data_IF_355466338113
#
_entry.id   IF_355466338113
#
_cell.length_a   1.000
_cell.length_b   1.000
_cell.length_c   1.000
_cell.angle_alpha   90.00
_cell.angle_beta   90.00
_cell.angle_gamma   90.00
#
_symmetry.space_group_name_H-M   'P 1'
#
loop_
_entity.id
_entity.type
_entity.pdbx_description
1 polymer ?
#
# COMPACT_ATOMS: atom_id res chain seq x y z
N UNK A 1 -60.66 24.85 45.57
CA UNK A 1 -60.46 23.33 44.75
C UNK A 1 -59.91 23.93 43.22
N UNK A 2 -60.63 24.37 42.75
CA UNK A 2 -60.66 25.10 41.36
C UNK A 2 -59.08 25.96 40.94
N UNK A 3 -58.84 26.72 41.63
CA UNK A 3 -57.98 27.69 41.75
C UNK A 3 -56.56 27.27 41.57
N UNK A 4 -56.11 26.15 42.19
CA UNK A 4 -55.23 25.83 42.92
C UNK A 4 -54.84 24.72 40.77
N UNK A 5 -55.80 24.01 40.41
CA UNK A 5 -55.96 23.22 39.38
C UNK A 5 -55.60 24.36 38.11
N UNK A 6 -56.42 25.75 38.37
CA UNK A 6 -56.81 25.87 37.25
C UNK A 6 -54.61 26.72 37.00
N UNK A 7 -54.01 27.38 38.20
CA UNK A 7 -52.76 27.80 38.83
C UNK A 7 -52.09 26.54 37.87
N UNK A 8 -52.18 25.50 38.15
CA UNK A 8 -51.27 24.29 37.41
C UNK A 8 -51.08 24.13 36.24
N UNK A 9 -52.73 24.46 35.52
CA UNK A 9 -52.59 24.23 34.20
C UNK A 9 -52.30 25.26 33.28
N UNK A 10 -51.97 26.48 34.11
CA UNK A 10 -51.30 27.66 33.63
C UNK A 10 -49.88 27.87 33.90
N UNK A 11 -49.22 27.27 34.55
CA UNK A 11 -47.48 27.23 34.89
C UNK A 11 -47.72 25.97 33.87
N UNK A 12 -48.53 25.01 33.48
CA UNK A 12 -47.24 23.48 32.57
C UNK A 12 -47.74 24.46 31.14
N UNK A 13 -49.24 25.36 30.74
CA UNK A 13 -48.87 25.59 29.21
C UNK A 13 -48.30 26.90 29.66
N UNK A 14 -47.12 27.50 30.02
CA UNK A 14 -46.34 28.41 30.55
C UNK A 14 -45.13 27.88 30.32
N UNK A 15 -44.81 26.78 30.65
CA UNK A 15 -43.34 26.11 30.48
C UNK A 15 -43.38 25.06 29.31
N UNK A 16 -44.43 24.49 28.62
CA UNK A 16 -44.59 24.28 27.41
C UNK A 16 -44.27 25.25 26.39
N UNK A 17 -44.55 26.85 26.42
CA UNK A 17 -44.60 27.46 25.64
C UNK A 17 -43.41 28.23 25.41
N UNK A 18 -42.82 28.21 26.72
CA UNK A 18 -41.13 28.77 26.62
C UNK A 18 -39.86 28.08 26.55
N UNK A 19 -40.26 26.40 26.61
CA UNK A 19 -39.21 25.75 26.94
C UNK A 19 -39.51 24.43 25.71
N UNK A 20 -41.11 24.35 25.07
CA UNK A 20 -41.16 23.37 24.41
C UNK A 20 -41.21 22.01 24.59
N UNK A 21 -41.26 22.15 26.04
CA UNK A 21 -40.96 20.43 27.26
C UNK A 21 -42.40 20.09 27.60
N UNK A 22 -42.93 18.68 26.82
CA UNK A 22 -44.43 18.34 27.35
C UNK A 22 -43.97 17.42 28.52
N UNK A 23 -44.77 18.18 29.77
CA UNK A 23 -44.65 17.21 31.15
C UNK A 23 -44.96 15.84 31.34
N UNK A 24 -45.75 15.33 30.53
CA UNK A 24 -46.01 14.27 29.91
C UNK A 24 -45.03 13.39 29.94
N UNK A 25 -44.51 13.79 29.31
CA UNK A 25 -42.88 12.64 28.85
C UNK A 25 -41.78 12.80 29.84
N UNK A 26 -41.96 13.80 30.81
CA UNK A 26 -40.83 13.37 31.98
C UNK A 26 -40.50 12.21 32.48
N UNK A 27 -41.29 11.37 32.86
CA UNK A 27 -41.55 9.94 32.93
C UNK A 27 -40.69 9.33 32.03
N UNK A 28 -41.16 8.80 30.89
CA UNK A 28 -40.40 8.39 29.89
C UNK A 28 -38.98 8.97 29.87
N UNK A 29 -38.71 10.32 29.45
CA UNK A 29 -37.56 10.74 29.64
C UNK A 29 -36.52 9.89 30.85
N UNK A 30 -37.20 9.54 31.91
CA UNK A 30 -35.95 9.23 33.17
C UNK A 30 -36.08 7.95 32.89
N UNK A 31 -37.04 7.25 32.30
CA UNK A 31 -36.83 5.66 31.92
C UNK A 31 -35.43 5.71 30.94
N UNK A 32 -35.94 6.40 30.00
CA UNK A 32 -34.61 6.73 29.25
C UNK A 32 -33.36 7.08 29.67
N UNK A 33 -33.73 8.02 29.95
CA UNK A 33 -31.97 8.21 30.53
C UNK A 33 -31.47 6.90 31.51
N UNK A 34 -32.03 6.29 32.43
CA UNK A 34 -31.58 5.44 33.04
C UNK A 34 -31.28 3.99 32.13
N UNK A 35 -31.67 3.75 30.37
CA UNK A 35 -31.16 2.87 29.96
C UNK A 35 -30.35 3.21 28.99
N UNK A 36 -29.80 4.45 29.06
CA UNK A 36 -28.88 4.83 28.41
C UNK A 36 -27.65 4.72 29.57
N UNK A 37 -27.96 5.25 31.10
CA UNK A 37 -26.91 4.77 31.68
C UNK A 37 -26.29 3.50 31.59
N UNK A 38 -26.80 2.79 31.88
CA UNK A 38 -26.97 0.96 32.11
C UNK A 38 -26.32 0.86 30.50
N UNK A 39 -26.50 1.45 29.43
CA UNK A 39 -26.08 0.57 28.19
C UNK A 39 -24.79 1.59 28.02
N UNK A 40 -24.48 2.69 28.55
CA UNK A 40 -23.07 3.46 28.56
C UNK A 40 -22.08 2.56 29.52
N UNK A 41 -22.71 1.92 30.60
CA UNK A 41 -21.65 0.80 31.58
C UNK A 41 -21.36 -0.29 30.84
N UNK A 42 -22.58 -0.65 30.54
CA UNK A 42 -21.97 -1.80 30.01
C UNK A 42 -20.68 -1.72 28.23
N UNK A 43 -21.28 -0.88 27.62
CA UNK A 43 -20.32 -0.66 26.64
C UNK A 43 -19.11 -0.30 27.09
N UNK A 44 -19.09 0.69 27.93
CA UNK A 44 -17.64 1.11 28.83
C UNK A 44 -17.12 -0.29 29.01
N UNK A 45 -17.71 -0.93 29.94
CA UNK A 45 -17.00 -2.07 30.57
C UNK A 45 -16.20 -2.91 29.59
N UNK A 46 -17.66 -3.53 28.49
CA UNK A 46 -16.77 -4.01 27.51
C UNK A 46 -15.64 -3.76 26.70
N UNK A 47 -15.73 -2.20 26.91
CA UNK A 47 -14.85 -1.74 25.44
C UNK A 47 -13.36 -1.66 26.39
N UNK A 48 -13.46 -1.64 27.65
CA UNK A 48 -12.59 -1.20 28.58
C UNK A 48 -11.69 -2.74 28.69
N UNK A 49 -12.12 -3.80 28.91
CA UNK A 49 -12.20 -4.89 29.31
C UNK A 49 -11.74 -5.45 27.12
N UNK A 50 -12.05 -5.13 25.85
CA UNK A 50 -11.56 -5.69 24.87
C UNK A 50 -10.09 -5.08 24.62
N UNK A 51 -10.08 -3.67 25.22
CA UNK A 51 -8.39 -2.60 24.95
C UNK A 51 -7.71 -3.26 25.93
N UNK A 52 -7.89 -3.40 26.82
CA UNK A 52 -7.11 -4.24 28.14
C UNK A 52 -6.59 -5.65 27.48
N UNK A 53 -6.90 -6.16 26.79
CA UNK A 53 -6.63 -7.31 26.09
C UNK A 53 -5.52 -7.37 25.08
N UNK A 54 -5.33 -6.09 24.29
CA UNK A 54 -5.05 -5.69 23.25
C UNK A 54 -3.50 -5.07 23.89
N UNK A 55 -2.60 -5.46 22.67
CA UNK A 55 -1.09 -4.69 22.85
C UNK A 55 -1.30 -3.69 22.42
N UNK A 56 -2.05 -2.43 22.48
CA UNK A 56 -2.11 -1.45 22.08
C UNK A 56 -1.64 -0.54 23.20
N UNK A 57 -1.01 0.72 23.06
CA UNK A 57 -0.44 1.41 23.72
C UNK A 57 -1.62 2.38 24.25
N UNK A 58 -0.81 2.89 25.45
CA UNK A 58 -2.41 3.13 26.35
C UNK A 58 -2.77 4.24 26.31
N UNK A 59 -2.14 5.31 25.66
CA UNK A 59 -2.39 6.40 25.11
C UNK A 59 -3.50 6.43 23.85
N UNK A 60 -3.22 5.42 22.86
CA UNK A 60 -4.12 5.20 21.90
C UNK A 60 -5.32 4.81 22.52
N UNK A 61 -5.01 3.59 23.63
CA UNK A 61 -6.27 3.54 24.41
C UNK A 61 -6.76 4.59 24.72
N UNK A 62 -6.75 5.57 25.60
CA UNK A 62 -7.58 6.99 25.87
C UNK A 62 -8.05 7.66 24.62
N UNK A 63 -7.44 7.54 23.95
CA UNK A 63 -7.79 8.31 22.55
C UNK A 63 -8.67 8.01 22.06
N UNK A 64 -9.01 6.59 21.41
CA UNK A 64 -10.24 5.35 21.54
C UNK A 64 -11.63 6.12 22.34
N UNK A 65 -11.04 5.62 23.89
CA UNK A 65 -11.85 5.77 24.72
C UNK A 65 -12.53 6.82 24.93
N UNK A 66 -12.26 8.03 24.52
CA UNK A 66 -12.13 9.48 24.45
C UNK A 66 -13.44 9.90 23.30
N UNK A 67 -12.95 9.36 22.55
CA UNK A 67 -13.91 9.86 21.06
C UNK A 67 -15.20 9.14 21.11
N UNK A 68 -15.07 7.15 21.23
CA UNK A 68 -16.74 6.81 21.61
C UNK A 68 -17.20 7.71 22.98
N UNK A 69 -16.74 8.04 23.79
CA UNK A 69 -17.43 8.77 25.32
C UNK A 69 -18.48 9.81 23.85
N UNK A 70 -17.64 10.96 22.79
CA UNK A 70 -17.97 11.92 23.00
C UNK A 70 -19.06 11.68 21.99
N UNK A 71 -19.09 10.31 21.03
CA UNK A 71 -20.45 9.90 20.08
C UNK A 71 -21.58 9.36 20.91
N UNK A 72 -21.10 8.57 21.74
CA UNK A 72 -22.37 7.88 22.96
C UNK A 72 -22.93 9.43 23.44
N UNK A 73 -22.18 10.05 24.14
CA UNK A 73 -22.81 11.14 24.75
C UNK A 73 -24.19 11.81 23.95
N UNK A 74 -23.37 12.36 22.76
CA UNK A 74 -24.07 13.03 22.01
C UNK A 74 -25.81 12.20 21.46
N UNK A 75 -25.19 10.70 20.77
CA UNK A 75 -26.60 10.19 20.50
C UNK A 75 -27.51 10.43 21.50
N UNK A 76 -27.01 10.59 23.03
CA UNK A 76 -28.04 9.98 24.33
C UNK A 76 -28.51 11.85 24.16
N UNK A 77 -28.19 12.54 24.02
CA UNK A 77 -28.23 14.02 24.10
C UNK A 77 -29.29 13.76 23.29
N UNK A 78 -29.21 13.39 22.16
CA UNK A 78 -30.26 13.41 20.69
C UNK A 78 -31.66 12.70 21.18
N UNK A 79 -31.61 11.34 21.88
CA UNK A 79 -32.50 10.38 22.12
C UNK A 79 -33.42 10.86 23.34
N UNK A 80 -32.50 11.50 24.58
CA UNK A 80 -33.30 12.10 25.31
C UNK A 80 -34.01 13.27 25.04
N UNK A 81 -33.41 14.20 24.29
CA UNK A 81 -34.20 15.32 23.91
C UNK A 81 -35.77 15.05 22.77
N UNK A 82 -35.47 14.06 21.77
CA UNK A 82 -36.55 12.97 21.46
C UNK A 82 -37.44 13.15 22.22
N UNK A 83 -37.35 11.97 23.16
CA UNK A 83 -38.04 11.96 24.23
C UNK A 83 -38.98 13.14 25.21
N UNK A 84 -38.34 14.15 25.06
CA UNK A 84 -38.74 15.25 25.77
C UNK A 84 -40.15 16.02 24.47
N UNK A 85 -40.13 15.59 23.48
CA UNK A 85 -40.44 16.26 22.28
C UNK A 85 -39.92 17.50 21.61
N UNK A 86 -38.30 17.83 22.28
CA UNK A 86 -38.05 18.80 21.29
C UNK A 86 -37.49 18.42 19.98
N UNK A 87 -38.02 19.07 18.79
CA UNK A 87 -37.25 18.89 17.51
C UNK A 87 -35.85 19.10 17.30
N UNK A 88 -35.12 17.45 17.38
CA UNK A 88 -33.94 17.08 17.14
C UNK A 88 -33.42 17.19 15.77
N UNK A 89 -34.61 17.96 14.58
CA UNK A 89 -33.74 17.57 13.54
C UNK A 89 -32.48 18.84 13.14
N UNK A 90 -32.84 19.77 13.98
CA UNK A 90 -31.35 20.76 13.55
C UNK A 90 -29.97 20.38 14.00
N UNK A 91 -30.65 19.57 15.28
CA UNK A 91 -29.10 19.13 16.01
C UNK A 91 -28.96 17.93 15.29
N UNK A 92 -29.47 17.46 14.58
CA UNK A 92 -29.34 16.16 13.32
C UNK A 92 -28.33 16.45 12.41
N UNK A 93 -28.61 17.41 12.45
CA UNK A 93 -28.36 18.02 11.16
C UNK A 93 -26.65 18.73 10.84
N UNK A 94 -26.66 19.20 12.29
CA UNK A 94 -25.50 20.18 12.28
C UNK A 94 -24.57 18.34 12.59
N UNK A 95 -25.01 17.61 13.33
CA UNK A 95 -23.85 16.49 13.46
C UNK A 95 -23.35 15.61 12.54
N UNK A 96 -24.40 15.38 11.30
CA UNK A 96 -24.32 15.15 10.07
C UNK A 96 -23.37 15.89 9.48
N UNK A 97 -23.19 16.96 9.44
CA UNK A 97 -21.83 17.71 8.64
C UNK A 97 -21.04 17.89 9.28
N UNK A 98 -20.89 17.60 10.77
CA UNK A 98 -19.24 17.36 11.56
C UNK A 98 -19.05 15.69 11.21
N UNK A 99 -20.26 14.52 10.97
CA UNK A 99 -19.85 13.52 10.72
C UNK A 99 -18.89 13.36 8.89
N UNK A 100 -19.52 13.98 8.12
CA UNK A 100 -19.23 14.17 7.14
C UNK A 100 -17.54 14.69 6.60
N UNK A 101 -17.78 15.97 7.83
CA UNK A 101 -16.26 16.93 7.68
C UNK A 101 -15.34 15.75 8.48
N UNK A 102 -15.34 14.78 9.58
CA UNK A 102 -14.32 13.94 10.38
C UNK A 102 -14.40 12.73 9.28
N UNK A 103 -15.14 12.05 8.39
CA UNK A 103 -15.21 11.48 7.68
C UNK A 103 -14.41 11.61 6.13
N UNK A 104 -14.45 12.92 5.48
CA UNK A 104 -13.41 13.37 4.73
C UNK A 104 -12.11 13.39 5.07
N UNK A 105 -11.97 13.86 6.36
CA UNK A 105 -10.23 13.99 7.10
C UNK A 105 -9.85 12.42 7.14
N UNK A 106 -10.72 11.20 8.04
CA UNK A 106 -9.96 10.10 7.97
C UNK A 106 -9.64 9.01 6.56
N UNK A 107 -10.50 9.58 5.26
CA UNK A 107 -10.66 9.06 4.61
C UNK A 107 -9.43 8.47 3.47
N UNK A 108 -8.45 8.86 3.58
CA UNK A 108 -7.03 8.23 3.52
C UNK A 108 -6.94 7.37 4.09
N UNK A 109 -6.86 7.15 5.37
CA UNK A 109 -6.55 6.58 6.45
C UNK A 109 -7.28 5.03 5.95
N UNK A 110 -8.03 5.68 5.91
CA UNK A 110 -9.35 4.23 5.21
C UNK A 110 -8.99 3.50 4.38
N UNK A 111 -8.56 4.69 2.94
CA UNK A 111 -7.98 3.92 1.89
C UNK A 111 -6.80 3.18 1.71
N UNK A 112 -5.56 3.42 2.75
CA UNK A 112 -4.69 2.54 3.06
C UNK A 112 -5.09 1.12 3.27
N UNK A 113 -6.40 0.83 4.66
CA UNK A 113 -6.43 0.03 5.03
C UNK A 113 -7.69 -0.91 4.18
N UNK A 114 -8.10 -0.30 3.03
CA UNK A 114 -8.77 -1.18 2.02
C UNK A 114 -8.08 -1.80 0.71
N UNK A 115 -6.79 -0.77 0.90
CA UNK A 115 -5.92 -1.11 0.08
C UNK A 115 -4.69 -2.52 0.40
N UNK A 116 -4.73 -2.42 1.76
CA UNK A 116 -4.40 -3.35 2.61
C UNK A 116 -4.49 -4.89 2.39
N UNK A 117 -6.06 -4.86 2.64
CA UNK A 117 -6.76 -5.84 2.76
C UNK A 117 -7.27 -6.77 1.17
N UNK A 118 -7.08 -5.62 0.09
CA UNK A 118 -7.12 -6.10 -1.62
C UNK A 118 -5.61 -6.70 -1.62
N UNK A 119 -4.33 -6.24 -0.97
CA UNK A 119 -3.51 -6.52 -1.15
C UNK A 119 -2.88 -7.98 -0.77
N UNK A 120 -3.60 -7.85 0.33
CA UNK A 120 -3.41 -9.39 1.33
C UNK A 120 -4.24 -10.47 0.51
N UNK A 121 -5.81 -10.32 0.39
CA UNK A 121 -6.49 -11.42 -0.35
C UNK A 121 -5.96 -11.79 -1.97
N UNK A 122 -5.67 -10.64 -2.74
CA UNK A 122 -5.32 -10.75 -4.15
C UNK A 122 -3.70 -11.10 -4.58
N UNK A 123 -2.56 -10.85 -3.48
CA UNK A 123 -1.51 -11.59 -3.56
C UNK A 123 -0.40 -11.03 -4.43
N UNK A 124 -0.77 -9.43 -5.13
CA UNK A 124 0.15 -9.31 -6.53
C UNK A 124 1.65 -9.31 -6.09
N UNK A 125 1.99 -9.58 -4.66
CA UNK A 125 3.25 -9.51 -3.82
C UNK A 125 2.74 -9.88 -2.64
N UNK A 126 4.00 -10.54 -2.22
CA UNK A 126 4.15 -11.60 -0.62
C UNK A 126 5.32 -10.95 -0.19
N UNK A 127 5.63 -11.14 1.40
CA UNK A 127 6.38 -10.90 2.21
C UNK A 127 8.24 -11.78 1.67
N UNK A 128 8.73 -10.82 1.29
CA UNK A 128 10.07 -11.87 1.16
C UNK A 128 9.80 -11.63 -0.38
N UNK A 129 9.48 -11.28 -1.29
CA UNK A 129 9.00 -11.06 -2.66
C UNK A 129 10.06 -9.49 -2.90
N UNK A 130 10.90 -9.65 -3.90
CA UNK A 130 11.73 -8.78 -4.75
C UNK A 130 10.75 -8.11 -5.81
N UNK A 131 10.27 -6.21 -5.34
CA UNK A 131 9.37 -5.76 -6.40
C UNK A 131 10.28 -4.42 -6.44
N UNK A 132 9.60 -3.96 -7.69
CA UNK A 132 9.63 -2.42 -8.10
C UNK A 132 8.16 -1.80 -8.32
N UNK A 133 8.22 -0.83 -7.81
CA UNK A 133 7.27 0.32 -7.81
C UNK A 133 7.48 1.68 -7.95
N UNK A 134 7.18 2.20 -8.86
CA UNK A 134 7.92 3.68 -8.91
C UNK A 134 9.59 3.25 -9.56
N UNK A 135 10.45 4.75 -8.70
CA UNK A 135 11.54 4.53 -8.62
C UNK A 135 12.24 3.57 -7.17
N UNK A 136 11.20 2.96 -6.58
CA UNK A 136 11.64 2.43 -5.31
C UNK A 136 11.81 0.66 -5.98
N UNK A 137 12.83 0.07 -5.54
CA UNK A 137 12.84 -1.14 -6.08
C UNK A 137 13.68 -2.40 -4.77
N UNK A 138 13.45 -3.28 -3.95
CA UNK A 138 13.71 -4.10 -3.15
C UNK A 138 12.54 -4.86 -2.88
N UNK A 139 13.29 -5.69 -1.39
CA UNK A 139 12.70 -6.93 -0.93
C UNK A 139 10.94 -6.52 -0.12
N UNK A 140 10.08 -7.46 -0.06
CA UNK A 140 8.92 -6.66 0.79
C UNK A 140 9.36 -7.42 2.18
N UNK A 141 9.14 -6.48 3.14
CA UNK A 141 9.77 -7.12 4.15
C UNK A 141 8.53 -7.37 5.25
N UNK A 142 7.50 -6.32 5.42
CA UNK A 142 5.95 -6.63 5.94
C UNK A 142 4.59 -5.69 5.45
N UNK A 143 4.04 -5.95 5.47
CA UNK A 143 2.70 -5.72 4.63
C UNK A 143 1.95 -5.09 6.01
N UNK A 144 1.46 -3.71 6.57
CA UNK A 144 1.01 -3.36 7.81
C UNK A 144 -0.18 -2.93 7.55
N UNK A 145 -0.89 -2.47 8.02
CA UNK A 145 -2.35 -1.71 7.99
C UNK A 145 -2.76 -0.44 6.94
N UNK A 146 -1.17 0.37 7.43
CA UNK A 146 -1.09 1.63 6.47
C UNK A 146 -0.40 1.57 5.11
N UNK A 147 1.13 0.50 5.57
CA UNK A 147 2.07 0.98 4.54
C UNK A 147 2.82 -0.69 4.11
N UNK A 148 3.32 -0.94 3.40
CA UNK A 148 3.92 -1.80 3.13
C UNK A 148 5.56 -1.15 2.58
N UNK A 149 6.30 -1.91 4.07
CA UNK A 149 7.46 -1.50 4.22
C UNK A 149 8.60 -2.58 3.13
N UNK A 150 9.63 -2.11 2.21
CA UNK A 150 10.61 -2.40 1.27
C UNK A 150 12.05 -2.03 1.61
N UNK A 151 12.83 -3.07 1.91
CA UNK A 151 14.10 -3.34 2.31
C UNK A 151 14.67 -3.30 0.76
N UNK A 152 15.41 -1.98 0.65
CA UNK A 152 16.35 -1.68 -0.58
C UNK A 152 17.51 -2.08 -0.67
N UNK A 153 18.49 -2.90 -1.84
CA UNK A 153 19.83 -3.39 -1.72
C UNK A 153 20.68 -2.83 -1.09
N UNK A 154 20.64 -1.31 -1.03
CA UNK A 154 21.35 -0.45 0.48
C UNK A 154 20.89 -0.63 1.38
N UNK A 155 20.42 -1.38 1.83
CA UNK A 155 19.66 -1.42 3.39
C UNK A 155 19.17 -0.63 4.07
N UNK A 156 18.14 0.33 3.06
CA UNK A 156 17.28 1.26 2.94
C UNK A 156 16.12 0.94 3.66
N UNK A 157 15.14 0.86 4.97
CA UNK A 157 13.83 0.85 4.79
C UNK A 157 12.98 1.75 4.27
N UNK A 158 12.19 1.47 2.98
CA UNK A 158 11.14 2.17 2.26
C UNK A 158 9.48 1.84 3.00
N UNK A 159 8.95 3.21 3.28
CA UNK A 159 7.50 2.93 3.86
C UNK A 159 6.66 3.62 2.87
N UNK A 160 5.63 2.32 2.20
CA UNK A 160 5.06 2.75 1.14
C UNK A 160 3.88 3.08 1.77
N UNK A 161 2.45 4.17 1.41
CA UNK A 161 1.43 3.77 1.63
C UNK A 161 0.75 3.03 0.84
N UNK A 162 -0.22 2.10 1.14
CA UNK A 162 -0.59 1.11 0.70
C UNK A 162 -1.81 1.72 -0.57
N UNK A 163 -2.31 2.77 -0.73
CA UNK A 163 -2.84 3.54 -1.88
C UNK A 163 -1.91 3.94 -2.52
N UNK A 164 -0.81 3.78 -2.85
CA UNK A 164 -0.28 4.25 -3.58
C UNK A 164 0.49 2.85 -4.08
N UNK A 165 0.59 1.45 -3.29
CA UNK A 165 0.64 -0.23 -3.36
C UNK A 165 -0.35 -0.33 -4.21
N UNK A 166 -1.46 -0.18 -4.48
CA UNK A 166 -2.49 -0.49 -4.59
C UNK A 166 -3.23 0.21 -5.96
N UNK A 167 -2.71 1.13 -5.97
CA UNK A 167 -2.60 2.29 -7.58
C UNK A 167 -2.26 2.62 -8.65
N UNK A 168 -0.91 1.85 -8.24
CA UNK A 168 0.60 1.68 -9.10
C UNK A 168 0.86 0.42 -9.80
N UNK A 169 1.26 0.72 -10.83
CA UNK A 169 1.23 -0.29 -11.51
C UNK A 169 2.60 -1.28 -10.62
N UNK A 170 3.06 -2.25 -10.08
CA UNK A 170 4.31 -3.18 -9.85
C UNK A 170 4.80 -4.29 -10.60
N UNK A 171 5.78 -4.48 -10.42
CA UNK A 171 6.54 -5.84 -10.88
C UNK A 171 7.39 -6.30 -9.85
N UNK A 172 6.98 -7.76 -9.97
CA UNK A 172 6.88 -8.63 -9.23
C UNK A 172 8.04 -9.34 -10.04
N UNK A 173 9.73 -9.52 -9.76
CA UNK A 173 10.60 -10.28 -10.12
C UNK A 173 10.45 -11.99 -9.53
N UNK A 174 9.98 -11.79 -8.40
CA UNK A 174 10.32 -13.37 -7.51
C UNK A 174 8.85 -14.14 -8.03
N UNK A 175 7.99 -13.23 -8.39
CA UNK A 175 6.48 -14.54 -8.67
C UNK A 175 6.69 -15.43 -9.61
N UNK A 176 7.83 -15.25 -10.87
CA UNK A 176 7.72 -16.25 -11.90
C UNK A 176 9.24 -16.81 -11.29
N UNK A 177 9.17 -18.01 -11.37
CA UNK A 177 10.78 -19.37 -10.96
C UNK A 177 11.90 -18.59 -12.04
N UNK A 178 11.60 -18.37 -13.28
CA UNK A 178 12.52 -17.98 -14.31
C UNK A 178 12.74 -16.78 -14.52
N UNK A 179 13.39 -16.10 -14.60
CA UNK A 179 13.94 -14.72 -15.15
C UNK A 179 14.83 -14.42 -16.50
N UNK A 180 14.28 -13.82 -17.37
CA UNK A 180 15.08 -13.52 -18.77
C UNK A 180 16.22 -12.79 -18.00
N UNK A 181 17.59 -13.25 -18.70
CA UNK A 181 18.59 -11.81 -18.53
C UNK A 181 18.64 -11.39 -20.21
N UNK A 182 18.58 -9.81 -19.98
CA UNK A 182 19.00 -9.40 -21.80
C UNK A 182 20.35 -8.78 -21.48
N UNK A 183 21.28 -9.19 -22.49
CA UNK A 183 22.28 -8.28 -22.54
C UNK A 183 22.54 -7.57 -24.01
N UNK A 184 23.68 -6.54 -23.90
CA UNK A 184 23.87 -6.07 -25.49
C UNK A 184 25.43 -6.20 -25.39
N UNK A 185 25.94 -6.82 -25.85
CA UNK A 185 27.06 -7.11 -26.45
C UNK A 185 27.78 -6.23 -27.78
N UNK A 186 28.82 -5.73 -27.39
CA UNK A 186 29.66 -5.36 -28.56
C UNK A 186 30.57 -5.81 -29.16
N UNK A 187 31.16 -5.88 -30.40
CA UNK A 187 31.73 -6.71 -31.15
C UNK A 187 32.33 -6.02 -32.35
N UNK A 188 34.09 -5.75 -32.70
CA UNK A 188 34.54 -4.96 -34.07
C UNK A 188 34.00 -5.24 -35.08
N UNK A 189 33.64 -4.48 -36.16
CA UNK A 189 33.18 -4.88 -37.54
C UNK A 189 34.59 -5.66 -38.15
N UNK A 190 35.16 -6.08 -37.63
CA UNK A 190 36.31 -7.14 -38.69
C UNK A 190 36.21 -8.28 -37.89
N UNK A 191 35.43 -8.36 -37.00
CA UNK A 191 34.99 -9.98 -36.52
C UNK A 191 34.33 -10.60 -36.95
N UNK A 192 34.41 -11.78 -37.35
CA UNK A 192 33.32 -12.48 -38.06
C UNK A 192 32.17 -13.06 -37.42
N UNK A 193 30.92 -12.57 -37.82
CA UNK A 193 29.74 -12.61 -36.95
C UNK A 193 29.33 -13.62 -36.50
N UNK A 194 29.34 -15.01 -37.33
CA UNK A 194 28.76 -16.87 -36.90
C UNK A 194 30.09 -17.08 -36.27
N UNK A 195 31.33 -16.78 -35.69
CA UNK A 195 32.08 -16.61 -34.92
C UNK A 195 32.07 -15.91 -33.70
N UNK A 196 31.47 -15.01 -33.54
CA UNK A 196 31.27 -14.42 -32.53
C UNK A 196 29.80 -14.83 -31.90
N UNK A 197 29.12 -14.70 -33.04
CA UNK A 197 27.97 -15.88 -32.23
C UNK A 197 27.96 -17.53 -31.54
N UNK A 198 28.91 -17.91 -31.72
CA UNK A 198 29.39 -19.14 -31.74
C UNK A 198 30.09 -19.20 -30.51
N UNK A 199 30.84 -18.36 -30.14
CA UNK A 199 31.52 -18.63 -28.74
C UNK A 199 30.58 -17.29 -27.90
N UNK A 200 29.44 -16.82 -27.92
CA UNK A 200 28.46 -16.42 -27.18
C UNK A 200 27.28 -17.81 -26.70
N UNK A 201 26.94 -18.29 -28.13
CA UNK A 201 26.44 -19.55 -27.48
C UNK A 201 27.31 -20.30 -26.38
N UNK A 202 28.62 -20.81 -27.03
CA UNK A 202 29.38 -21.21 -25.95
C UNK A 202 29.79 -20.91 -24.10
N UNK A 203 29.76 -19.75 -24.30
CA UNK A 203 29.29 -19.57 -22.91
C UNK A 203 28.45 -19.46 -22.19
N UNK A 204 27.33 -19.06 -22.63
CA UNK A 204 25.77 -19.65 -22.28
C UNK A 204 25.82 -20.98 -21.80
N UNK A 205 26.14 -21.69 -22.65
CA UNK A 205 25.75 -23.28 -22.40
C UNK A 205 26.76 -24.32 -21.29
N UNK A 206 28.19 -23.61 -21.09
CA UNK A 206 28.92 -23.23 -20.27
C UNK A 206 28.66 -22.77 -18.82
N UNK A 207 27.74 -22.09 -19.00
CA UNK A 207 26.83 -21.58 -17.47
C UNK A 207 26.09 -22.33 -16.77
N UNK A 208 26.70 -23.00 -15.52
CA UNK A 208 25.93 -23.81 -14.92
C UNK A 208 24.59 -23.07 -14.29
N UNK A 209 24.17 -21.83 -14.25
CA UNK A 209 23.06 -21.24 -14.03
C UNK A 209 22.20 -20.80 -14.98
N UNK A 210 22.24 -21.17 -16.37
CA UNK A 210 21.74 -20.86 -17.15
C UNK A 210 20.78 -22.03 -17.05
N UNK A 211 19.18 -21.68 -17.28
CA UNK A 211 18.38 -22.56 -17.70
C UNK A 211 17.81 -22.91 -19.59
N UNK A 212 18.75 -24.48 -19.58
CA UNK A 212 18.62 -24.78 -21.15
C UNK A 212 18.08 -25.04 -21.34
N UNK A 213 16.65 -25.65 -20.88
CA UNK A 213 15.33 -25.31 -21.15
C UNK A 213 14.71 -24.73 -21.43
N UNK A 214 14.75 -23.22 -21.96
CA UNK A 214 14.27 -22.53 -22.12
C UNK A 214 15.32 -22.14 -23.61
N UNK A 215 14.30 -21.19 -24.85
CA UNK A 215 14.96 -20.78 -25.49
C UNK A 215 16.48 -20.04 -25.68
N UNK A 216 17.49 -19.99 -26.07
CA UNK A 216 18.64 -18.83 -26.09
C UNK A 216 18.69 -18.28 -27.28
N UNK A 217 18.24 -16.70 -27.29
CA UNK A 217 18.50 -16.06 -28.48
C UNK A 217 19.24 -15.37 -28.42
N UNK A 218 20.26 -15.42 -29.60
CA UNK A 218 21.58 -14.22 -29.58
C UNK A 218 21.61 -14.23 -31.21
N UNK A 219 21.37 -13.11 -31.28
CA UNK A 219 21.13 -12.31 -32.66
C UNK A 219 22.13 -10.91 -32.77
N UNK A 220 22.48 -10.25 -33.84
CA UNK A 220 22.62 -8.85 -34.12
C UNK A 220 21.46 -8.03 -33.84
N UNK A 221 21.87 -7.72 -33.57
CA UNK A 221 20.55 -6.44 -32.82
C UNK A 221 20.80 -4.84 -33.69
N UNK A 222 21.65 -4.48 -33.87
CA UNK A 222 22.44 -3.05 -34.73
C UNK A 222 23.61 -2.93 -35.16
N UNK A 223 23.74 -2.35 -36.27
CA UNK A 223 25.06 -1.86 -36.48
C UNK A 223 25.47 -0.13 -36.11
N UNK A 224 25.93 -0.64 -34.98
CA UNK A 224 26.51 1.30 -34.66
C UNK A 224 27.57 1.75 -34.76
N UNK A 225 27.90 2.92 -34.88
CA UNK A 225 28.65 3.90 -35.06
C UNK A 225 30.03 3.44 -34.96
N UNK A 226 30.65 2.41 -34.29
CA UNK A 226 31.96 1.52 -34.26
C UNK A 226 31.79 0.67 -33.61
N UNK A 227 30.96 0.06 -33.61
CA UNK A 227 30.94 -1.48 -33.27
C UNK A 227 29.32 -2.03 -34.20
N UNK A 228 29.39 -3.96 -34.03
CA UNK A 228 28.62 -4.51 -34.24
C UNK A 228 27.63 -5.07 -33.09
N UNK A 229 26.60 -4.53 -32.77
CA UNK A 229 26.27 -4.81 -31.60
C UNK A 229 24.90 -6.28 -31.37
N UNK A 230 25.35 -6.92 -30.90
CA UNK A 230 24.64 -8.13 -30.61
C UNK A 230 23.76 -8.16 -29.42
N UNK A 231 22.04 -8.89 -29.30
CA UNK A 231 21.25 -8.84 -28.30
C UNK A 231 21.49 -10.73 -27.56
N UNK A 232 21.94 -10.92 -27.09
CA UNK A 232 21.57 -11.97 -25.79
C UNK A 232 20.49 -12.06 -24.87
N UNK A 233 19.72 -13.27 -25.12
CA UNK A 233 18.55 -13.14 -24.39
C UNK A 233 18.18 -14.60 -24.09
N UNK A 234 18.61 -14.91 -22.28
CA UNK A 234 19.03 -16.23 -21.56
C UNK A 234 18.11 -16.35 -20.65
N UNK A 235 17.64 -17.23 -20.01
CA UNK A 235 16.64 -17.60 -18.93
C UNK A 235 17.58 -18.63 -17.91
N UNK A 236 17.46 -17.59 -16.83
CA UNK A 236 17.74 -17.83 -15.49
C UNK A 236 17.05 -18.61 -14.30
N UNK A 237 17.19 -19.12 -13.14
CA UNK A 237 16.35 -19.33 -12.23
C UNK A 237 16.58 -17.72 -11.50
N UNK A 238 15.12 -17.65 -10.86
CA UNK A 238 15.36 -15.87 -10.55
C UNK A 238 16.06 -15.55 -9.24
N UNK A 239 16.19 -16.65 -8.17
CA UNK A 239 16.92 -16.25 -7.44
C UNK A 239 18.36 -16.45 -7.82
N UNK A 240 18.87 -16.08 -8.98
CA UNK A 240 20.63 -16.56 -8.98
C UNK A 240 20.87 -16.00 -10.16
N UNK A 241 19.86 -14.36 -10.76
CA UNK A 241 19.59 -13.66 -11.75
C UNK A 241 21.03 -12.62 -11.25
N UNK A 242 21.25 -11.73 -10.50
CA UNK A 242 22.06 -11.58 -10.28
C UNK A 242 23.81 -12.29 -10.83
N UNK A 243 23.93 -13.26 -10.10
CA UNK A 243 25.07 -13.89 -9.99
C UNK A 243 24.98 -14.76 -11.83
N UNK A 244 23.98 -15.13 -11.92
CA UNK A 244 24.16 -15.53 -13.36
C UNK A 244 24.18 -14.36 -14.56
N UNK A 245 23.48 -13.10 -14.58
CA UNK A 245 23.98 -12.03 -15.47
C UNK A 245 25.82 -11.74 -15.22
N UNK A 246 26.36 -11.42 -13.94
CA UNK A 246 27.92 -10.87 -13.60
C UNK A 246 28.79 -12.21 -14.07
N UNK A 247 28.14 -13.49 -13.91
CA UNK A 247 28.70 -14.70 -14.44
C UNK A 247 29.20 -14.70 -16.09
N UNK A 248 28.09 -14.56 -17.01
CA UNK A 248 27.70 -14.37 -17.56
C UNK A 248 28.90 -13.13 -18.46
N UNK A 249 28.25 -11.99 -18.05
CA UNK A 249 29.72 -10.95 -18.40
C UNK A 249 30.83 -11.25 -18.30
N UNK A 250 30.96 -11.33 -17.65
CA UNK A 250 32.64 -12.16 -17.05
C UNK A 250 33.37 -13.06 -17.87
N UNK A 251 32.56 -14.13 -18.28
CA UNK A 251 33.09 -15.26 -19.20
C UNK A 251 33.35 -14.94 -20.49
N UNK A 252 31.92 -14.10 -20.91
CA UNK A 252 32.08 -13.26 -22.54
C UNK A 252 33.54 -12.84 -22.46
N UNK A 253 33.70 -12.05 -21.55
CA UNK A 253 35.16 -10.89 -22.36
C UNK A 253 36.26 -12.27 -22.30
N UNK A 254 36.79 -13.13 -20.93
CA UNK A 254 37.77 -13.91 -21.14
C UNK A 254 37.50 -15.01 -22.39
N UNK A 255 36.56 -14.98 -22.82
CA UNK A 255 36.13 -16.05 -24.02
C UNK A 255 36.54 -15.00 -25.41
N UNK A 256 36.25 -13.73 -25.23
CA UNK A 256 36.63 -12.98 -26.37
C UNK A 256 38.23 -12.82 -26.40
N UNK A 257 38.66 -12.91 -25.12
CA UNK A 257 40.30 -12.41 -25.10
C UNK A 257 40.70 -13.98 -25.63
N UNK A 258 39.97 -15.21 -25.14
CA UNK A 258 40.88 -16.27 -25.83
C UNK A 258 41.09 -16.78 -27.26
N UNK A 259 39.75 -15.83 -27.84
CA UNK A 259 39.71 -16.07 -29.51
C UNK A 259 40.04 -14.82 -30.26
N UNK A 260 40.37 -14.13 -29.81
CA UNK A 260 40.82 -12.92 -30.20
C UNK A 260 39.61 -11.51 -30.83
N UNK A 261 38.30 -12.09 -30.34
CA UNK A 261 37.47 -10.70 -30.69
C UNK A 261 37.49 -10.05 -29.84
N UNK A 262 37.76 -8.72 -30.48
CA UNK A 262 37.71 -7.26 -30.30
C UNK A 262 36.66 -6.35 -30.07
N UNK A 263 36.57 -6.31 -28.06
CA UNK A 263 35.43 -5.21 -27.81
C UNK A 263 36.00 -3.64 -28.54
N UNK A 264 36.08 -2.92 -29.48
CA UNK A 264 36.23 -1.90 -30.09
C UNK A 264 36.01 -0.58 -29.07
N UNK A 265 36.48 0.13 -29.09
CA UNK A 265 36.97 1.55 -29.06
C UNK A 265 36.39 2.56 -29.79
N UNK A 266 35.96 3.03 -29.27
CA UNK A 266 34.78 4.51 -30.49
C UNK A 266 36.05 5.05 -31.32
N UNK A 267 35.84 4.70 -32.43
CA UNK A 267 36.68 4.95 -33.81
C UNK A 267 36.36 6.13 -34.23
N UNK A 268 37.35 7.37 -34.89
CA UNK A 268 37.41 8.16 -35.13
C UNK A 268 37.97 8.55 -36.48
N UNK A 269 38.13 8.41 -37.60
CA UNK A 269 38.39 8.60 -38.86
C UNK A 269 38.59 9.61 -38.76
N UNK A 270 39.91 10.63 -39.23
CA UNK A 270 40.63 11.88 -39.53
C UNK A 270 40.79 11.78 -40.88
N UNK A 271 40.29 12.55 -41.77
CA UNK A 271 40.65 13.26 -43.19
C UNK A 271 41.50 14.03 -42.85
N UNK A 272 42.38 14.38 -43.16
CA UNK A 272 43.58 15.86 -43.31
C UNK A 272 43.27 16.32 -44.98
N UNK A 273 42.36 17.16 -45.33
CA UNK A 273 42.29 17.86 -46.37
C UNK A 273 43.58 18.86 -46.59
N UNK A 274 44.45 18.40 -47.45
CA UNK A 274 45.26 19.16 -48.29
C UNK A 274 45.42 20.35 -49.04
#
# INVERSE_FOLDING_TARGET
MNSIFDLKNNVLSNMKDLVGIDISHIPAAIITILICYIIYRILFDLLNQLLAKTKIDKHLCYIINTVIKVIVFFVFIVIISSTLGIDTTSLIAVFSLFGLAISLSIQNLMSNVAHAISILINKPYKNGDYIKINDYEGNVEEITLFNTKILTTNNEMIYIPNTIMGSNTIINYTQMPNRRIELFIDTSYDDNIDTVKKILRQVIDENPLTNKDKDIFIEVYEYATSSIRYIIRVYCNTKDYIKCKFSIISNIKKKFDENGITIPYQTINIYNMK
#
